data_IF_530234532823
#
_entry.id   IF_530234532823
#
_cell.length_a   1.000
_cell.length_b   1.000
_cell.length_c   1.000
_cell.angle_alpha   90.00
_cell.angle_beta   90.00
_cell.angle_gamma   90.00
#
_symmetry.space_group_name_H-M   'P 1'
#
loop_
_entity.id
_entity.type
_entity.pdbx_description
1 polymer ?
#
# COMPACT_ATOMS: atom_id res chain seq x y z
N UNK A 1 16.25 -7.57 -48.47
CA UNK A 1 14.85 -8.33 -48.92
C UNK A 1 14.16 -7.93 -47.30
N UNK A 2 14.56 -7.91 -46.14
CA UNK A 2 13.99 -8.30 -44.80
C UNK A 2 13.32 -7.11 -44.60
N UNK A 3 13.10 -5.10 -45.16
CA UNK A 3 12.35 -4.38 -45.36
C UNK A 3 11.49 -4.36 -45.88
N UNK A 4 11.01 -5.18 -47.07
CA UNK A 4 10.02 -4.91 -48.04
C UNK A 4 8.94 -5.93 -47.32
N UNK A 5 9.21 -7.51 -46.23
CA UNK A 5 8.42 -8.00 -45.38
C UNK A 5 8.31 -7.72 -44.40
N UNK A 6 8.93 -6.47 -43.57
CA UNK A 6 8.17 -5.78 -42.86
C UNK A 6 7.12 -4.29 -43.22
N UNK A 7 7.41 -3.66 -44.68
CA UNK A 7 6.16 -3.21 -44.95
C UNK A 7 4.60 -3.84 -45.29
N UNK A 8 4.85 -4.76 -45.45
CA UNK A 8 3.67 -5.98 -45.96
C UNK A 8 3.19 -6.29 -44.76
N UNK A 9 3.61 -7.11 -44.09
CA UNK A 9 3.48 -7.36 -42.67
C UNK A 9 2.62 -6.04 -41.75
N UNK A 10 3.17 -4.36 -41.89
CA UNK A 10 2.30 -3.25 -41.35
C UNK A 10 1.39 -3.30 -41.90
N UNK A 11 0.85 -3.47 -43.21
CA UNK A 11 -0.25 -3.29 -43.80
C UNK A 11 -1.63 -4.37 -43.70
N UNK A 12 -0.88 -5.27 -42.74
CA UNK A 12 -2.11 -6.36 -42.52
C UNK A 12 -2.64 -6.49 -41.01
N UNK A 13 -1.83 -6.13 -40.08
CA UNK A 13 -1.88 -5.59 -38.64
C UNK A 13 -2.58 -4.45 -38.39
N UNK A 14 -2.21 -2.87 -39.36
CA UNK A 14 -2.76 -1.71 -39.58
C UNK A 14 -4.10 -2.10 -39.86
N UNK A 15 -4.34 -2.86 -40.65
CA UNK A 15 -5.78 -3.14 -41.66
C UNK A 15 -6.91 -3.38 -40.11
N UNK A 16 -6.51 -4.19 -39.14
CA UNK A 16 -7.41 -4.54 -38.26
C UNK A 16 -7.49 -3.38 -36.68
N UNK A 17 -6.11 -2.83 -36.94
CA UNK A 17 -5.76 -1.70 -36.02
C UNK A 17 -6.08 -0.29 -36.11
N UNK A 18 -6.84 0.32 -37.95
CA UNK A 18 -7.34 1.43 -38.14
C UNK A 18 -8.28 1.64 -38.31
N UNK A 19 -9.27 1.03 -37.20
CA UNK A 19 -10.53 1.35 -36.44
C UNK A 19 -10.78 2.21 -35.76
N UNK A 20 -9.28 1.94 -35.15
CA UNK A 20 -8.52 3.08 -33.69
C UNK A 20 -7.89 3.68 -34.51
N UNK A 21 -7.99 4.88 -34.79
CA UNK A 21 -6.77 5.80 -35.31
C UNK A 21 -6.20 6.44 -34.41
N UNK A 22 -5.41 5.84 -33.89
CA UNK A 22 -4.54 6.10 -32.72
C UNK A 22 -3.47 7.02 -32.82
N UNK A 23 -3.44 8.53 -32.89
CA UNK A 23 -2.23 9.41 -33.09
C UNK A 23 -1.90 9.76 -31.37
N UNK A 24 -2.55 9.02 -30.40
CA UNK A 24 -1.93 9.45 -29.03
C UNK A 24 -1.60 8.53 -28.13
N UNK A 25 -0.32 8.09 -27.38
CA UNK A 25 -0.28 7.20 -26.43
C UNK A 25 -0.95 6.58 -25.56
N UNK A 26 -1.72 7.59 -25.39
CA UNK A 26 -3.01 7.13 -24.08
C UNK A 26 -3.77 6.00 -24.68
N UNK A 27 -4.01 6.56 -26.40
CA UNK A 27 -5.12 5.18 -26.90
C UNK A 27 -4.51 4.39 -26.88
N UNK A 28 -3.38 4.27 -27.13
CA UNK A 28 -2.94 2.64 -27.31
C UNK A 28 -2.87 1.96 -26.36
N UNK A 29 -2.60 1.99 -25.36
CA UNK A 29 -2.94 1.96 -23.95
C UNK A 29 -4.53 1.66 -23.21
N UNK A 30 -5.06 2.37 -23.74
CA UNK A 30 -6.38 2.86 -23.39
C UNK A 30 -7.30 1.44 -24.03
N UNK A 31 -6.98 1.95 -25.33
CA UNK A 31 -7.07 0.42 -26.16
C UNK A 31 -6.39 -0.74 -25.90
N UNK A 32 -5.56 -1.23 -25.18
CA UNK A 32 -4.93 -2.04 -24.50
C UNK A 32 -5.74 -2.65 -23.49
N UNK A 33 -6.28 -1.80 -22.08
CA UNK A 33 -7.11 -2.10 -21.34
C UNK A 33 -7.98 -3.02 -21.51
N UNK A 34 -8.52 -2.75 -23.13
CA UNK A 34 -10.08 -3.56 -23.65
C UNK A 34 -9.98 -4.81 -23.49
N UNK A 35 -8.20 -5.64 -23.84
CA UNK A 35 -8.04 -6.82 -24.27
C UNK A 35 -8.36 -7.66 -23.22
N UNK A 36 -9.32 -8.52 -23.25
CA UNK A 36 -9.65 -9.93 -22.43
C UNK A 36 -8.28 -10.42 -22.05
N UNK A 37 -7.48 -11.20 -23.19
CA UNK A 37 -6.64 -11.79 -22.55
C UNK A 37 -4.97 -10.97 -22.39
N UNK A 38 -5.08 -10.52 -21.24
CA UNK A 38 -3.28 -9.79 -20.39
C UNK A 38 -2.39 -10.56 -21.25
N UNK A 39 -2.16 -11.51 -21.06
CA UNK A 39 -1.25 -12.62 -20.69
C UNK A 39 -0.15 -12.52 -21.50
N UNK A 40 -0.50 -11.75 -23.24
CA UNK A 40 0.64 -11.55 -24.15
C UNK A 40 1.05 -10.10 -24.38
N UNK A 41 -0.04 -9.20 -23.56
CA UNK A 41 -0.21 -7.70 -24.09
C UNK A 41 1.30 -7.00 -24.19
N UNK A 42 2.20 -7.77 -23.00
CA UNK A 42 3.53 -6.98 -22.78
C UNK A 42 4.38 -7.43 -24.06
N UNK A 43 4.55 -8.52 -24.73
CA UNK A 43 5.28 -8.90 -25.49
C UNK A 43 5.14 -8.51 -26.60
N UNK A 44 3.35 -7.98 -27.13
CA UNK A 44 3.07 -7.02 -28.23
C UNK A 44 3.71 -5.48 -27.86
N UNK A 45 3.22 -5.23 -26.37
CA UNK A 45 4.04 -3.62 -26.15
C UNK A 45 5.31 -3.79 -26.64
N UNK A 46 6.01 -5.01 -26.35
CA UNK A 46 7.68 -5.29 -26.41
C UNK A 46 8.13 -5.20 -27.41
N UNK A 47 7.59 -5.72 -28.40
CA UNK A 47 7.75 -6.00 -30.15
C UNK A 47 7.64 -4.84 -30.26
N UNK A 48 6.30 -3.80 -30.50
CA UNK A 48 6.15 -2.43 -30.78
C UNK A 48 7.19 -1.77 -30.78
N UNK A 49 7.51 -1.40 -28.99
CA UNK A 49 8.62 -0.42 -29.04
C UNK A 49 10.38 -0.81 -29.13
N UNK A 50 10.13 -2.10 -29.31
CA UNK A 50 11.96 -2.61 -29.34
C UNK A 50 12.36 -2.51 -28.11
N UNK A 51 11.75 -3.18 -26.74
CA UNK A 51 12.45 -3.53 -25.24
C UNK A 51 11.94 -4.76 -25.12
N UNK A 52 12.57 -5.20 -23.49
CA UNK A 52 12.03 -6.50 -22.85
C UNK A 52 10.77 -6.11 -22.94
N UNK A 53 9.61 -7.28 -22.49
CA UNK A 53 8.58 -7.21 -22.33
C UNK A 53 8.04 -7.00 -20.64
N UNK A 54 9.32 -7.27 -20.09
CA UNK A 54 9.33 -6.21 -18.45
C UNK A 54 9.80 -5.03 -18.12
N UNK A 55 10.16 -4.62 -18.65
CA UNK A 55 10.83 -3.33 -18.91
C UNK A 55 9.01 -2.41 -19.79
N UNK A 56 8.17 -2.98 -20.34
CA UNK A 56 6.90 -2.07 -20.70
C UNK A 56 6.25 -2.26 -20.12
N UNK A 57 6.06 -3.75 -19.07
CA UNK A 57 5.18 -3.69 -17.75
C UNK A 57 5.64 -3.22 -16.85
N UNK A 58 6.98 -3.05 -16.56
CA UNK A 58 7.42 -1.66 -15.20
C UNK A 58 6.77 -0.62 -15.38
N UNK A 59 7.33 -0.22 -16.73
CA UNK A 59 6.70 1.11 -17.18
C UNK A 59 5.80 1.46 -17.03
N UNK A 60 4.85 0.83 -17.49
CA UNK A 60 3.59 0.65 -17.42
C UNK A 60 2.91 0.89 -15.69
N UNK A 61 3.28 -0.02 -15.28
CA UNK A 61 2.71 -0.03 -13.49
C UNK A 61 3.19 1.26 -13.11
N UNK A 62 4.70 1.75 -12.79
CA UNK A 62 5.26 2.15 -12.31
C UNK A 62 5.15 4.06 -12.58
N UNK A 63 5.38 4.11 -14.03
CA UNK A 63 5.06 5.68 -14.66
C UNK A 63 3.70 5.76 -15.31
N UNK A 64 3.59 5.46 -16.50
CA UNK A 64 2.26 5.56 -17.12
C UNK A 64 0.92 5.41 -16.20
N UNK A 65 0.52 4.47 -15.84
CA UNK A 65 -0.85 4.48 -14.99
C UNK A 65 -0.73 5.54 -13.92
N UNK A 66 0.37 5.67 -13.18
CA UNK A 66 -0.24 7.01 -12.63
C UNK A 66 -0.18 8.68 -12.98
N UNK A 67 0.53 8.77 -14.38
CA UNK A 67 0.52 10.02 -15.38
C UNK A 67 -1.23 10.52 -14.91
N UNK A 68 -1.91 9.45 -15.64
CA UNK A 68 -3.73 9.60 -15.38
C UNK A 68 -4.48 9.62 -14.87
N UNK A 69 -3.63 9.24 -12.83
CA UNK A 69 -4.47 9.14 -11.62
C UNK A 69 -4.38 10.42 -11.09
N UNK A 70 -5.31 10.98 -10.68
CA UNK A 70 -5.31 11.68 -9.69
C UNK A 70 -4.55 11.69 -8.58
N UNK A 71 -4.06 12.59 -8.01
CA UNK A 71 -3.11 12.61 -6.95
C UNK A 71 -3.85 12.05 -5.69
N UNK A 72 -3.97 11.17 -4.52
CA UNK A 72 -4.23 11.34 -3.64
C UNK A 72 -3.79 11.88 -1.93
N UNK A 73 -2.87 12.71 -2.51
CA UNK A 73 -1.45 13.20 -1.31
C UNK A 73 -2.41 14.35 -1.11
N UNK A 74 -2.94 15.26 -1.09
CA UNK A 74 -3.54 16.06 -0.24
C UNK A 74 -4.74 15.24 0.93
N UNK A 75 -5.48 14.04 0.06
CA UNK A 75 -6.65 13.32 0.78
C UNK A 75 -5.79 12.42 1.64
N UNK A 76 -4.39 12.46 2.40
CA UNK A 76 -4.10 11.17 3.14
C UNK A 76 -4.56 11.54 4.53
N UNK A 77 -4.68 12.76 4.97
CA UNK A 77 -5.38 12.59 6.75
C UNK A 77 -7.05 12.46 6.40
N UNK A 78 -7.64 12.32 5.42
CA UNK A 78 -9.01 11.80 5.51
C UNK A 78 -9.07 10.16 5.22
N UNK A 79 -7.46 9.82 4.13
CA UNK A 79 -7.97 7.98 4.46
C UNK A 79 -6.68 7.61 5.65
N UNK A 80 -6.12 8.29 6.78
CA UNK A 80 -5.47 7.67 7.87
C UNK A 80 -6.77 7.90 8.64
N UNK A 81 -7.53 8.98 8.68
CA UNK A 81 -8.73 8.55 9.57
C UNK A 81 -9.68 7.67 9.38
N UNK A 82 -10.24 7.35 7.91
CA UNK A 82 -10.87 6.07 7.88
C UNK A 82 -10.32 4.90 8.04
N UNK A 83 -8.63 4.72 7.99
CA UNK A 83 -8.44 3.75 8.37
C UNK A 83 -8.08 3.76 10.07
N UNK A 84 -8.41 4.48 10.56
CA UNK A 84 -8.38 4.56 12.07
C UNK A 84 -9.49 4.04 12.74
N UNK A 85 -10.45 4.57 12.01
CA UNK A 85 -12.56 4.12 12.58
C UNK A 85 -12.14 2.58 12.15
N UNK A 86 -12.07 2.38 11.01
CA UNK A 86 -12.21 1.12 10.48
C UNK A 86 -11.40 -0.34 10.86
N UNK A 87 -10.43 0.14 11.34
CA UNK A 87 -9.38 -0.78 12.56
C UNK A 87 -9.68 -0.94 13.88
N UNK A 88 -10.66 -0.20 14.28
CA UNK A 88 -11.56 -0.25 15.46
C UNK A 88 -12.49 -1.44 15.74
N UNK A 89 -13.11 -1.39 14.18
CA UNK A 89 -14.38 -2.13 14.17
C UNK A 89 -14.08 -3.30 13.98
N UNK A 90 -13.01 -3.70 12.72
CA UNK A 90 -13.19 -5.16 12.18
C UNK A 90 -11.13 -5.70 12.32
N UNK A 91 -11.82 -7.02 12.13
CA UNK A 91 -10.37 -7.74 12.99
C UNK A 91 -9.52 -8.38 11.45
N UNK A 92 -9.60 -7.92 10.73
CA UNK A 92 -9.33 -8.46 9.49
C UNK A 92 -8.32 -7.45 8.67
N UNK A 93 -6.77 -7.25 8.47
CA UNK A 93 -6.32 -5.92 7.73
C UNK A 93 -6.84 -6.16 6.25
N UNK A 94 -7.64 -7.08 5.32
CA UNK A 94 -7.72 -7.56 4.53
C UNK A 94 -8.62 -6.76 4.32
N UNK A 95 -10.28 -7.10 5.11
CA UNK A 95 -11.22 -6.30 5.42
C UNK A 95 -11.30 -4.86 5.63
N UNK A 96 -10.11 -4.21 6.28
CA UNK A 96 -10.25 -2.98 6.24
C UNK A 96 -10.05 -2.37 5.06
N UNK A 97 -8.58 -2.90 4.41
CA UNK A 97 -8.14 -2.54 3.02
C UNK A 97 -9.21 -2.12 2.25
N UNK A 98 -10.23 -3.36 2.09
CA UNK A 98 -11.22 -3.25 1.35
C UNK A 98 -12.13 -2.28 1.32
N UNK A 99 -12.56 -1.97 2.67
CA UNK A 99 -13.48 -1.20 3.57
C UNK A 99 -13.14 0.46 2.81
N UNK A 100 -11.73 0.71 3.63
CA UNK A 100 -11.38 1.97 3.47
C UNK A 100 -11.00 2.59 1.67
N UNK A 101 -10.62 1.86 0.88
CA UNK A 101 -10.75 1.82 -0.11
C UNK A 101 -12.05 2.21 -0.87
N UNK A 102 -13.20 1.17 -0.69
CA UNK A 102 -14.54 1.40 -1.08
C UNK A 102 -15.04 3.16 -0.73
N UNK A 103 -15.11 2.73 0.69
CA UNK A 103 -15.38 4.25 1.26
C UNK A 103 -14.63 5.76 0.81
N UNK A 104 -13.58 5.70 -0.06
CA UNK A 104 -12.70 6.69 0.07
C UNK A 104 -13.22 7.10 -1.66
N UNK A 105 -13.49 5.62 -2.24
CA UNK A 105 -14.00 5.93 -3.70
C UNK A 105 -14.81 6.56 -4.25
N UNK A 106 -16.04 6.17 -3.07
CA UNK A 106 -17.34 6.23 -3.09
C UNK A 106 -17.59 8.22 -2.54
N UNK A 107 -16.37 8.23 -1.63
CA UNK A 107 -16.90 9.72 -1.40
C UNK A 107 -16.07 10.84 -2.42
N UNK A 108 -15.46 10.48 -3.70
CA UNK A 108 -14.67 10.72 -4.62
C UNK A 108 -15.17 10.87 -5.93
N UNK A 109 -16.03 10.59 -6.71
CA UNK A 109 -16.36 9.50 -7.70
C UNK A 109 -16.01 10.71 -8.60
N UNK A 110 -15.65 11.70 -8.85
CA UNK A 110 -15.20 12.48 -9.89
C UNK A 110 -13.33 11.82 -10.19
N UNK A 111 -13.26 11.55 -9.37
CA UNK A 111 -11.20 11.21 -9.38
C UNK A 111 -11.37 9.86 -9.66
N UNK A 112 -10.32 9.60 -10.01
CA UNK A 112 -9.92 8.67 -11.18
C UNK A 112 -8.23 8.10 -10.14
N UNK A 113 -8.31 7.36 -9.04
CA UNK A 113 -7.00 7.24 -8.25
C UNK A 113 -6.23 5.72 -8.62
N UNK A 114 -5.18 5.64 -8.75
CA UNK A 114 -4.19 4.48 -8.89
C UNK A 114 -4.47 3.76 -7.86
N UNK A 115 -5.32 2.57 -7.97
CA UNK A 115 -5.56 1.57 -7.41
C UNK A 115 -4.53 1.14 -6.51
N UNK A 116 -3.39 0.65 -7.11
CA UNK A 116 -2.19 0.00 -6.33
C UNK A 116 -1.60 1.02 -5.64
N UNK A 117 -1.29 2.20 -5.31
CA UNK A 117 -1.08 3.21 -5.13
C UNK A 117 -1.43 3.33 -3.38
N UNK A 118 -2.71 3.15 -3.83
CA UNK A 118 -3.69 3.35 -2.62
C UNK A 118 -4.30 2.50 -2.17
N UNK A 119 -4.16 0.93 -2.51
CA UNK A 119 -3.77 -0.15 -1.87
C UNK A 119 -2.47 0.04 -0.81
N UNK A 120 -1.53 0.20 -1.21
CA UNK A 120 -0.15 -0.09 -0.67
C UNK A 120 -0.13 1.25 0.77
N UNK A 121 -0.60 2.63 0.15
CA UNK A 121 -0.65 3.22 1.16
C UNK A 121 -1.43 2.83 2.44
N UNK A 122 -2.76 2.25 1.83
CA UNK A 122 -3.86 2.40 3.09
C UNK A 122 -3.11 0.94 3.86
N UNK A 123 -2.78 -0.23 3.33
CA UNK A 123 -1.64 -1.25 3.95
C UNK A 123 -0.80 -0.75 4.82
N UNK A 124 0.61 0.18 4.81
CA UNK A 124 1.20 0.75 4.92
C UNK A 124 0.62 1.56 6.38
N UNK A 125 -0.11 2.36 6.26
CA UNK A 125 -0.82 2.70 7.31
C UNK A 125 -1.54 2.21 8.58
N UNK A 126 -1.75 0.90 7.90
CA UNK A 126 -2.46 -0.01 8.91
C UNK A 126 -1.18 -0.81 9.51
N UNK A 127 -0.05 -1.10 9.37
CA UNK A 127 0.63 -1.78 9.89
C UNK A 127 1.76 -0.56 11.04
N UNK A 128 1.80 0.66 10.48
CA UNK A 128 2.15 1.69 11.04
C UNK A 128 1.53 1.62 12.35
N UNK A 129 -0.13 1.85 12.55
CA UNK A 129 -0.84 1.89 13.86
C UNK A 129 -0.72 0.47 14.65
N UNK A 130 -0.57 -0.45 13.63
CA UNK A 130 -0.43 -1.82 14.92
C UNK A 130 0.62 -1.88 15.36
N UNK A 131 2.20 -1.50 14.77
CA UNK A 131 3.49 -1.35 15.35
C UNK A 131 3.32 0.12 16.70
N UNK A 132 2.65 0.87 16.63
CA UNK A 132 2.30 1.61 17.61
C UNK A 132 1.57 1.36 18.78
N UNK A 133 0.64 0.11 18.88
CA UNK A 133 0.06 -0.39 20.03
C UNK A 133 0.51 -1.44 20.85
N UNK A 134 1.60 -2.32 20.09
CA UNK A 134 2.70 -3.03 20.42
C UNK A 134 3.62 -2.66 21.27
N UNK A 135 3.92 -1.66 20.78
CA UNK A 135 5.27 -0.73 21.74
C UNK A 135 4.46 0.33 23.10
N UNK A 136 3.39 0.47 22.45
CA UNK A 136 2.52 0.96 23.69
C UNK A 136 2.18 0.00 24.84
N UNK A 137 1.42 -1.39 24.43
CA UNK A 137 1.71 -2.52 25.69
C UNK A 137 3.27 -3.05 25.87
N UNK A 138 3.90 -3.09 25.21
CA UNK A 138 5.05 -3.10 25.93
C UNK A 138 5.74 -2.10 26.91
N UNK A 139 5.73 -1.19 27.31
CA UNK A 139 6.22 -0.17 27.90
C UNK A 139 5.24 0.22 29.05
N UNK A 140 3.77 -0.71 29.18
CA UNK A 140 3.11 -0.60 29.98
C UNK A 140 3.29 -1.57 31.28
N UNK A 141 3.63 -3.10 30.45
CA UNK A 141 4.30 -4.01 31.34
C UNK A 141 5.64 -3.69 32.10
N UNK A 142 6.63 -3.35 31.38
CA UNK A 142 7.76 -3.15 32.22
C UNK A 142 7.38 -1.64 33.78
N UNK A 143 6.87 -0.98 33.26
CA UNK A 143 6.42 -0.02 34.40
C UNK A 143 5.62 -0.63 35.44
N UNK A 144 5.33 -1.38 35.31
CA UNK A 144 4.20 -2.51 36.41
C UNK A 144 5.40 -3.21 37.18
N UNK A 145 6.13 -3.46 36.95
CA UNK A 145 7.32 -4.38 37.40
C UNK A 145 8.12 -3.48 38.58
N UNK A 146 7.81 -2.25 38.32
CA UNK A 146 9.15 -1.57 39.24
C UNK A 146 8.66 -1.33 40.12
N UNK A 147 6.94 -1.01 40.53
CA UNK A 147 6.79 -0.06 41.65
C UNK A 147 6.05 -1.16 42.89
N UNK A 148 6.68 -2.74 42.40
CA UNK A 148 6.59 -3.77 43.55
C UNK A 148 7.60 -3.98 44.52
N UNK A 149 8.97 -3.27 44.30
CA UNK A 149 9.67 -3.49 45.14
C UNK A 149 10.21 -2.15 46.11
N UNK A 150 9.38 -1.74 46.42
CA UNK A 150 9.54 -0.92 48.15
C UNK A 150 8.83 -1.55 48.93
N UNK A 151 9.23 -2.66 49.43
CA UNK A 151 9.00 -2.99 50.65
C UNK A 151 9.57 -1.37 51.67
N UNK A 152 7.80 -1.25 52.35
CA UNK A 152 8.34 -0.46 53.57
C UNK A 152 8.72 -1.23 54.74
N UNK A 153 10.29 -1.08 55.24
CA UNK A 153 10.58 -1.19 56.21
C UNK A 153 10.37 -0.53 57.22
N UNK A 154 9.35 -0.72 57.93
CA UNK A 154 8.41 -0.32 58.66
C UNK A 154 10.13 -0.18 60.12
N UNK A 155 9.14 1.02 60.60
CA UNK A 155 10.20 0.93 61.88
C UNK A 155 10.51 0.06 63.07
N UNK A 156 9.16 -1.22 63.14
CA UNK A 156 9.42 -2.22 63.81
C UNK A 156 10.71 -3.03 63.52
N UNK A 157 10.82 -3.06 62.27
CA UNK A 157 12.24 -4.18 61.66
C UNK A 157 13.63 -3.45 62.35
N UNK A 158 13.33 -2.37 62.25
CA UNK A 158 14.83 -1.63 62.58
C UNK A 158 14.77 -1.40 64.53
N UNK A 159 13.67 -1.93 64.94
CA UNK A 159 13.45 -2.02 66.71
C UNK A 159 14.09 -3.00 67.02
N UNK A 160 13.82 -4.73 66.20
CA UNK A 160 14.23 -5.71 65.99
C UNK A 160 15.46 -5.93 65.87
N UNK A 161 16.37 -5.31 65.28
CA UNK A 161 17.52 -5.74 64.64
C UNK A 161 18.19 -4.67 65.98
N UNK A 162 18.06 -3.38 66.14
CA UNK A 162 18.90 -2.97 67.37
C UNK A 162 18.30 -3.46 68.90
N UNK A 163 17.26 -4.61 69.15
CA UNK A 163 17.56 -5.31 70.21
C UNK A 163 17.98 -6.68 70.18
N UNK A 164 19.02 -7.25 68.97
CA UNK A 164 19.69 -8.07 69.20
C UNK A 164 21.07 -7.71 69.46
N UNK A 165 21.74 -6.91 69.09
CA UNK A 165 22.79 -6.17 68.94
C UNK A 165 23.39 -5.98 71.10
N UNK A 166 22.30 -5.43 71.33
CA UNK A 166 22.11 -5.13 73.07
C UNK A 166 22.02 -6.51 74.13
N UNK A 167 22.35 -7.80 73.11
CA UNK A 167 22.29 -9.05 73.80
C UNK A 167 23.97 -9.20 73.74
N UNK A 168 24.55 -9.07 72.93
CA UNK A 168 26.11 -9.34 73.18
C UNK A 168 27.30 -8.48 74.27
#
# INVERSE_FOLDING_TARGET
MKAHKFELAMSRVIRDINKITVTEPKAIFDAFGEIPCRKNIWLLVSDYYGCIPQEAHDYYHNIWSKQFSDSFQEMKPEIDQLVAEQLQSQPSKATVTKMVIQLFLAQHPDKSFHKLSLNQYVHHQINRSQKTKEKAQKSEISNTQVSNTQSEVTVSDIQMLLKNISLL
#
